data_IF_872113233448
#
_entry.id   IF_872113233448
#
_cell.length_a   1.000
_cell.length_b   1.000
_cell.length_c   1.000
_cell.angle_alpha   90.00
_cell.angle_beta   90.00
_cell.angle_gamma   90.00
#
_symmetry.space_group_name_H-M   'P 1'
#
loop_
_entity.id
_entity.type
_entity.pdbx_description
1 polymer ?
#
# COMPACT_ATOMS: atom_id res chain seq x y z
N UNK A 1 3.99 9.57 15.92
CA UNK A 1 5.26 10.15 14.95
C UNK A 1 5.84 9.62 15.18
N UNK A 2 7.40 8.89 14.47
CA UNK A 2 8.31 8.38 14.68
C UNK A 2 8.83 9.94 15.65
N UNK A 3 9.86 9.45 16.47
CA UNK A 3 10.68 10.46 17.25
C UNK A 3 11.31 11.21 16.58
N UNK A 4 11.87 10.65 15.50
CA UNK A 4 13.25 12.15 14.52
C UNK A 4 12.52 12.74 13.58
N UNK A 5 10.61 12.75 13.34
CA UNK A 5 10.32 13.30 12.36
C UNK A 5 10.39 15.05 12.62
N UNK A 6 11.31 15.51 11.68
CA UNK A 6 11.00 17.00 11.60
C UNK A 6 10.65 17.56 10.07
N UNK A 7 9.82 18.18 9.89
CA UNK A 7 8.65 18.77 8.57
C UNK A 7 9.46 19.70 8.39
N UNK A 8 10.06 20.62 8.88
CA UNK A 8 11.22 21.48 8.24
C UNK A 8 12.27 21.04 7.27
N UNK A 9 13.45 20.06 7.82
CA UNK A 9 14.24 19.04 7.26
C UNK A 9 13.38 18.72 6.01
N UNK A 10 12.07 17.74 5.58
CA UNK A 10 12.01 17.44 4.91
C UNK A 10 11.77 18.45 3.80
N UNK A 11 11.07 19.57 4.05
CA UNK A 11 11.13 20.84 2.69
C UNK A 11 12.53 20.56 2.48
N UNK A 12 13.90 20.73 2.63
CA UNK A 12 15.14 20.83 2.27
C UNK A 12 15.68 19.56 1.38
N UNK A 13 15.05 18.82 1.36
CA UNK A 13 15.53 17.26 0.72
C UNK A 13 15.47 17.97 -0.79
N UNK A 14 16.92 17.58 -1.58
CA UNK A 14 16.79 17.59 -2.96
C UNK A 14 15.48 16.33 -3.73
N UNK A 15 15.18 17.11 -5.00
CA UNK A 15 14.45 15.77 -6.19
C UNK A 15 14.96 14.42 -6.09
N UNK A 16 14.89 13.48 -5.93
CA UNK A 16 15.47 12.49 -6.36
C UNK A 16 15.77 11.71 -7.83
N UNK A 17 14.54 12.11 -8.71
CA UNK A 17 14.02 11.78 -9.93
C UNK A 17 14.49 13.06 -11.10
N UNK A 18 13.80 13.84 -11.22
CA UNK A 18 13.86 15.04 -12.01
C UNK A 18 14.55 16.61 -10.90
N UNK A 19 15.80 16.64 -11.81
CA UNK A 19 16.69 18.04 -11.07
C UNK A 19 16.16 18.88 -10.75
N UNK A 20 15.29 19.46 -12.00
CA UNK A 20 14.66 20.98 -11.79
C UNK A 20 13.19 20.53 -11.99
N UNK A 21 12.24 21.41 -10.83
CA UNK A 21 10.71 21.41 -10.24
C UNK A 21 10.50 19.90 -10.36
N UNK A 22 11.24 19.15 -9.61
CA UNK A 22 10.79 17.84 -8.99
C UNK A 22 10.51 17.92 -7.92
N UNK A 23 9.29 17.26 -7.27
CA UNK A 23 8.71 16.94 -6.44
C UNK A 23 9.06 15.98 -5.04
N UNK A 24 9.59 14.79 -5.65
CA UNK A 24 9.66 13.60 -4.91
C UNK A 24 11.10 13.40 -4.40
N UNK A 25 11.39 13.49 -3.44
CA UNK A 25 12.11 13.22 -2.06
C UNK A 25 12.74 12.14 -1.63
N UNK A 26 13.37 11.98 -0.78
CA UNK A 26 13.91 10.33 -0.54
C UNK A 26 12.72 10.52 1.12
N UNK A 27 12.39 11.55 1.41
CA UNK A 27 11.46 12.01 2.80
C UNK A 27 9.85 11.62 2.38
N UNK A 28 9.51 11.41 1.03
CA UNK A 28 7.86 11.41 0.65
C UNK A 28 7.93 9.86 0.16
N UNK A 29 8.66 8.92 -0.39
CA UNK A 29 8.52 8.06 -1.27
C UNK A 29 9.17 7.35 -0.04
N UNK A 30 8.95 5.66 -0.49
CA UNK A 30 8.70 4.45 0.50
C UNK A 30 10.30 4.22 0.34
N UNK A 31 10.87 3.52 1.59
CA UNK A 31 12.32 3.23 1.50
C UNK A 31 12.20 1.65 1.35
N UNK A 32 13.17 1.60 0.53
CA UNK A 32 13.93 0.31 0.12
C UNK A 32 13.81 -0.39 1.11
N UNK A 33 13.23 -1.81 1.54
CA UNK A 33 12.89 -2.30 2.25
C UNK A 33 12.87 -4.02 2.20
N UNK A 34 13.06 -4.68 3.48
CA UNK A 34 13.82 -6.34 3.10
C UNK A 34 12.80 -6.63 4.37
N UNK A 35 11.98 -7.58 3.74
CA UNK A 35 11.09 -8.38 4.58
C UNK A 35 10.12 -9.55 4.65
N UNK A 36 9.22 -10.31 5.12
CA UNK A 36 8.18 -10.99 5.07
C UNK A 36 7.19 -11.12 5.66
N UNK A 37 5.95 -11.44 5.10
CA UNK A 37 4.81 -11.56 5.58
C UNK A 37 4.14 -13.56 5.29
N UNK A 38 3.21 -13.86 6.43
CA UNK A 38 2.42 -15.06 5.26
C UNK A 38 1.15 -14.52 6.47
N UNK A 39 0.18 -15.56 6.29
CA UNK A 39 -0.99 -15.29 6.01
C UNK A 39 -2.16 -17.11 6.17
N UNK A 40 -2.47 -17.38 6.87
CA UNK A 40 -3.42 -18.64 6.68
C UNK A 40 -4.50 -18.13 6.93
N UNK A 41 -5.32 -18.87 5.50
CA UNK A 41 -6.25 -18.65 4.72
C UNK A 41 -6.77 -19.71 5.40
N UNK A 42 -8.58 -19.79 5.57
CA UNK A 42 -9.29 -21.04 5.80
C UNK A 42 -11.37 -20.69 5.42
N UNK A 43 -11.72 -21.43 4.86
CA UNK A 43 -13.05 -21.54 4.44
C UNK A 43 -14.04 -21.01 5.71
N UNK A 44 -15.27 -20.23 5.72
CA UNK A 44 -16.06 -20.01 6.84
C UNK A 44 -16.54 -21.15 7.40
N UNK A 45 -16.85 -22.13 6.36
CA UNK A 45 -17.21 -23.52 7.48
C UNK A 45 -15.95 -24.02 8.44
N UNK A 46 -15.22 -24.12 7.31
CA UNK A 46 -14.23 -24.74 8.08
C UNK A 46 -13.31 -24.33 9.37
N UNK A 47 -13.76 -22.79 9.31
CA UNK A 47 -13.10 -21.82 10.93
C UNK A 47 -14.25 -22.67 11.90
N UNK A 48 -15.14 -22.16 11.49
CA UNK A 48 -16.64 -22.59 12.39
C UNK A 48 -16.40 -24.47 13.00
N UNK A 49 -16.50 -25.37 11.78
CA UNK A 49 -16.06 -26.18 12.21
C UNK A 49 -15.22 -26.82 13.31
N UNK A 50 -13.67 -26.48 12.90
CA UNK A 50 -12.49 -26.42 13.78
C UNK A 50 -12.48 -25.19 15.19
N UNK A 51 -13.04 -24.59 15.24
CA UNK A 51 -13.87 -23.54 16.62
C UNK A 51 -12.58 -22.58 16.36
N UNK A 52 -11.99 -21.60 14.91
CA UNK A 52 -10.94 -20.89 14.54
C UNK A 52 -11.27 -19.26 15.29
N UNK A 53 -10.64 -18.83 15.86
CA UNK A 53 -10.84 -17.74 16.27
C UNK A 53 -10.46 -16.93 15.10
N UNK A 54 -11.56 -15.92 13.89
CA UNK A 54 -11.17 -15.47 13.65
C UNK A 54 -10.88 -13.87 13.17
N UNK A 55 -10.05 -13.37 12.70
CA UNK A 55 -9.28 -12.50 13.12
C UNK A 55 -9.59 -11.25 12.36
N UNK A 56 -10.34 -11.50 11.00
CA UNK A 56 -10.79 -10.82 9.64
C UNK A 56 -11.11 -11.47 8.64
N UNK A 57 -12.23 -11.21 7.26
CA UNK A 57 -12.76 -11.42 6.59
C UNK A 57 -12.72 -10.74 4.86
N UNK A 58 -11.82 -11.59 4.12
CA UNK A 58 -11.97 -11.06 2.83
C UNK A 58 -13.26 -10.70 2.09
N UNK A 59 -13.84 -9.54 2.29
CA UNK A 59 -15.07 -8.94 1.60
C UNK A 59 -14.90 -9.22 -0.05
N UNK A 60 -14.14 -8.27 -0.79
CA UNK A 60 -13.83 -8.27 -2.11
C UNK A 60 -12.61 -8.20 -2.48
N UNK A 61 -12.12 -8.75 -3.15
CA UNK A 61 -11.31 -8.30 -4.06
C UNK A 61 -11.21 -7.85 -5.98
N UNK A 62 -10.40 -6.86 -6.37
CA UNK A 62 -10.83 -7.01 -8.07
C UNK A 62 -9.19 -6.09 -8.37
N UNK A 63 -9.04 -6.54 -9.72
CA UNK A 63 -8.16 -5.65 -10.17
C UNK A 63 -8.10 -4.96 -11.46
N UNK A 64 -7.32 -4.05 -11.73
CA UNK A 64 -7.32 -2.71 -12.64
C UNK A 64 -6.25 -2.92 -13.35
N UNK A 65 -6.12 -2.16 -14.55
CA UNK A 65 -5.01 -1.89 -15.46
C UNK A 65 -5.10 -0.58 -16.13
N UNK A 66 -4.16 -0.01 -16.47
CA UNK A 66 -4.11 1.07 -17.45
C UNK A 66 -2.58 1.44 -18.13
N UNK A 67 -2.89 2.29 -19.06
CA UNK A 67 -1.10 2.74 -19.57
C UNK A 67 -0.28 2.98 -18.28
N UNK A 68 0.97 2.43 -18.70
CA UNK A 68 2.07 2.18 -17.54
C UNK A 68 2.47 3.73 -17.10
N UNK A 69 2.64 4.53 -17.51
CA UNK A 69 2.61 6.15 -17.23
C UNK A 69 1.61 6.62 -16.21
N UNK A 70 0.65 5.75 -16.19
CA UNK A 70 -0.30 6.06 -14.82
C UNK A 70 -0.69 4.72 -14.67
N UNK A 71 0.26 3.96 -14.00
CA UNK A 71 0.80 2.92 -13.17
C UNK A 71 -0.26 3.06 -11.93
N UNK A 72 0.70 4.25 -11.42
CA UNK A 72 -0.16 5.11 -9.70
C UNK A 72 -1.26 5.30 -9.03
N UNK A 73 -2.35 5.14 -10.26
CA UNK A 73 -3.58 5.79 -10.09
C UNK A 73 -4.58 4.40 -10.47
N UNK A 74 -3.68 3.38 -10.99
CA UNK A 74 -4.89 1.97 -10.96
C UNK A 74 -5.86 1.92 -9.87
N UNK A 75 -4.99 2.06 -8.42
CA UNK A 75 -6.18 2.18 -7.28
C UNK A 75 -7.62 2.75 -7.12
N UNK A 76 -7.47 3.66 -7.85
CA UNK A 76 -8.71 4.69 -7.96
C UNK A 76 -9.76 3.80 -8.66
N UNK A 77 -9.25 2.99 -9.98
CA UNK A 77 -10.25 1.81 -10.74
C UNK A 77 -10.44 0.80 -10.26
N UNK A 78 -9.73 0.37 -9.39
CA UNK A 78 -9.47 -0.80 -8.55
C UNK A 78 -10.67 -1.47 -7.48
N UNK A 79 -10.20 -0.03 -6.87
CA UNK A 79 -11.45 -0.23 -5.34
C UNK A 79 -12.57 -0.01 -5.72
N UNK A 80 -13.66 0.81 -6.86
CA UNK A 80 -15.28 0.46 -6.54
C UNK A 80 -15.74 -0.97 -7.23
N UNK A 81 -14.85 -1.58 -8.00
CA UNK A 81 -14.47 -2.67 -8.31
C UNK A 81 -15.19 -3.85 -7.28
N UNK A 82 -13.83 -3.47 -6.38
CA UNK A 82 -13.85 -4.50 -5.13
C UNK A 82 -14.35 -4.26 -4.17
N UNK A 83 -15.30 -2.95 -3.89
CA UNK A 83 -15.93 -2.61 -3.09
C UNK A 83 -17.90 -2.45 -3.10
N UNK A 84 -17.69 -2.56 -4.37
CA UNK A 84 -19.59 -1.94 -5.08
C UNK A 84 -19.89 -3.52 -5.39
#
# INVERSE_FOLDING_TARGET
MPANFDAAKLRKLRPSFKETGGSVTAGNASSISDGAAALVLVSGEKALKLGLQVIAKISGYADAAQEPELFTTAPALAIPKAIG
#
